data_IF_472056432478
#
_entry.id   IF_472056432478
#
_cell.length_a   1.000
_cell.length_b   1.000
_cell.length_c   1.000
_cell.angle_alpha   90.00
_cell.angle_beta   90.00
_cell.angle_gamma   90.00
#
_symmetry.space_group_name_H-M   'P 1'
#
loop_
_entity.id
_entity.type
_entity.pdbx_description
1 polymer ?
#
# COMPACT_ATOMS: atom_id res chain seq x y z
N UNK A 1 -15.46 -10.85 -11.79
CA UNK A 1 -14.01 -10.59 -13.11
C UNK A 1 -12.63 -10.20 -11.49
N UNK A 2 -12.25 -11.36 -11.96
CA UNK A 2 -11.07 -11.75 -10.77
C UNK A 2 -9.98 -11.06 -11.31
N UNK A 3 -9.98 -10.04 -10.75
CA UNK A 3 -8.17 -9.33 -11.12
C UNK A 3 -7.10 -10.00 -10.68
N UNK A 4 -5.99 -10.25 -10.99
CA UNK A 4 -5.30 -11.35 -10.36
C UNK A 4 -4.55 -10.32 -9.77
N UNK A 5 -4.11 -11.65 -8.44
CA UNK A 5 -3.68 -10.49 -7.26
C UNK A 5 -2.33 -10.37 -8.01
N UNK A 6 -1.52 -9.51 -7.92
CA UNK A 6 -0.27 -9.09 -8.02
C UNK A 6 0.67 -10.25 -7.39
N UNK A 7 1.38 -11.05 -7.81
CA UNK A 7 2.30 -11.98 -7.48
C UNK A 7 3.91 -11.42 -7.45
N UNK A 8 4.51 -11.37 -6.36
CA UNK A 8 5.64 -10.74 -6.11
C UNK A 8 6.11 -12.17 -6.88
N UNK A 9 6.80 -11.98 -8.12
CA UNK A 9 7.75 -12.63 -9.01
C UNK A 9 7.87 -13.23 -10.25
N UNK A 10 6.78 -12.67 -10.90
CA UNK A 10 6.78 -12.37 -12.89
C UNK A 10 6.70 -11.01 -13.06
N UNK A 11 8.38 -10.94 -13.13
CA UNK A 11 8.65 -9.41 -14.04
C UNK A 11 8.38 -9.73 -15.61
N UNK A 12 7.26 -8.97 -16.33
CA UNK A 12 6.65 -8.95 -17.74
C UNK A 12 7.98 -7.81 -18.23
N UNK A 13 7.89 -7.84 -19.64
CA UNK A 13 8.08 -6.62 -20.43
C UNK A 13 7.64 -5.19 -19.82
N UNK A 14 6.19 -5.40 -19.68
CA UNK A 14 5.54 -3.68 -19.04
C UNK A 14 5.99 -3.56 -17.49
N UNK A 15 6.57 -4.14 -17.04
CA UNK A 15 7.19 -3.84 -15.69
C UNK A 15 8.71 -2.92 -15.77
N UNK A 16 9.31 -3.42 -16.94
CA UNK A 16 10.70 -2.30 -17.70
C UNK A 16 10.10 -1.34 -18.22
N UNK A 17 8.80 -0.81 -18.66
CA UNK A 17 8.57 0.05 -18.91
C UNK A 17 8.61 1.65 -18.52
N UNK A 18 9.38 2.60 -19.12
CA UNK A 18 9.40 4.01 -18.20
C UNK A 18 8.04 4.69 -18.34
N UNK A 19 7.57 4.64 -17.48
CA UNK A 19 6.56 5.39 -17.20
C UNK A 19 6.59 7.01 -16.83
N UNK A 20 6.25 7.99 -18.07
CA UNK A 20 6.65 9.14 -17.91
C UNK A 20 5.69 10.39 -17.67
N UNK A 21 4.29 9.77 -17.64
CA UNK A 21 3.17 10.21 -17.00
C UNK A 21 2.27 10.08 -16.27
N UNK A 22 0.82 10.23 -15.73
CA UNK A 22 0.45 9.60 -15.10
C UNK A 22 -0.88 8.60 -16.17
N UNK A 23 -0.86 9.24 -17.35
CA UNK A 23 -1.63 8.50 -18.52
C UNK A 23 -0.88 7.08 -18.97
N UNK A 24 0.51 7.18 -18.92
CA UNK A 24 1.29 5.82 -19.20
C UNK A 24 1.22 4.70 -18.05
N UNK A 25 1.21 4.78 -16.51
CA UNK A 25 0.56 4.22 -15.31
C UNK A 25 -0.68 3.76 -15.76
N UNK A 26 -1.74 4.74 -15.90
CA UNK A 26 -3.45 4.65 -15.75
C UNK A 26 -3.61 3.21 -17.50
N UNK A 27 -2.63 4.07 -18.44
CA UNK A 27 -2.72 3.25 -19.50
C UNK A 27 -2.25 1.62 -19.19
N UNK A 28 -1.22 1.50 -18.90
CA UNK A 28 -0.63 -0.21 -18.28
C UNK A 28 -1.27 -0.72 -17.10
N UNK A 29 -2.14 -0.11 -16.25
CA UNK A 29 -2.77 -0.65 -15.29
C UNK A 29 -4.52 -0.55 -15.72
N UNK A 30 -5.14 -0.37 -17.43
CA UNK A 30 -6.36 -0.75 -18.08
C UNK A 30 -7.54 0.39 -17.01
N UNK A 31 -7.54 1.14 -17.00
CA UNK A 31 -7.98 2.14 -16.17
C UNK A 31 -7.90 3.41 -16.47
N UNK A 32 -8.75 4.83 -15.99
CA UNK A 32 -8.48 5.86 -16.42
C UNK A 32 -7.75 6.56 -15.69
N UNK A 33 -6.76 7.71 -16.27
CA UNK A 33 -5.80 8.78 -16.06
C UNK A 33 -6.18 9.67 -15.04
N UNK A 34 -6.83 9.15 -14.47
CA UNK A 34 -7.72 10.81 -13.56
C UNK A 34 -7.28 9.99 -11.67
N UNK A 35 -7.35 10.86 -10.87
CA UNK A 35 -6.75 10.46 -9.27
C UNK A 35 -7.63 9.72 -8.63
N UNK A 36 -9.34 9.82 -9.00
CA UNK A 36 -9.95 8.74 -8.30
C UNK A 36 -10.06 7.36 -8.49
N UNK A 37 -9.33 7.09 -10.28
CA UNK A 37 -9.78 5.78 -10.74
C UNK A 37 -8.19 5.46 -10.35
N UNK A 38 -7.03 5.97 -9.92
CA UNK A 38 -5.59 5.72 -9.17
C UNK A 38 -5.88 5.35 -8.31
N UNK A 39 -6.72 5.86 -7.47
CA UNK A 39 -6.86 5.96 -5.98
C UNK A 39 -7.76 4.55 -5.40
N UNK A 40 -9.33 4.32 -6.49
CA UNK A 40 -9.53 3.00 -5.99
C UNK A 40 -9.31 1.84 -6.51
N UNK A 41 -8.08 1.51 -7.25
CA UNK A 41 -6.92 1.03 -8.40
C UNK A 41 -6.17 -0.02 -6.99
N UNK A 42 -5.49 1.41 -6.47
CA UNK A 42 -4.59 1.85 -5.32
C UNK A 42 -5.08 0.58 -3.88
N UNK A 43 -6.43 1.20 -3.56
CA UNK A 43 -7.16 1.04 -2.30
C UNK A 43 -7.59 -0.44 -2.92
N UNK A 44 -8.13 -1.24 -3.75
CA UNK A 44 -8.93 -2.67 -4.49
C UNK A 44 -7.66 -3.29 -4.61
N UNK A 45 -6.40 -2.93 -4.79
CA UNK A 45 -5.15 -3.85 -4.78
C UNK A 45 -4.37 -4.46 -3.48
N UNK A 46 -4.94 -3.60 -2.51
CA UNK A 46 -4.27 -3.60 -1.04
C UNK A 46 -4.95 -4.21 -0.04
N UNK A 47 -4.71 -4.84 0.99
CA UNK A 47 -5.85 -4.98 1.77
C UNK A 47 -5.29 -4.07 2.97
N UNK A 48 -4.41 -3.14 2.93
CA UNK A 48 -3.69 -2.23 4.07
C UNK A 48 -4.62 -0.93 4.14
N UNK A 49 -5.31 -0.48 3.11
CA UNK A 49 -6.27 0.35 3.39
C UNK A 49 -5.26 1.82 2.61
N UNK A 50 -3.95 0.95 1.42
CA UNK A 50 -3.62 1.92 0.69
C UNK A 50 -4.18 3.47 -0.35
N UNK A 51 -3.15 4.28 -0.61
CA UNK A 51 -3.99 5.17 -1.36
C UNK A 51 -2.66 5.95 -1.63
N UNK A 52 -3.19 7.15 -3.05
CA UNK A 52 -2.46 7.23 -4.05
C UNK A 52 -2.61 8.58 -4.01
N UNK A 53 -1.37 9.93 -4.59
CA UNK A 53 -1.84 11.10 -4.42
C UNK A 53 -0.53 11.47 -5.92
N UNK A 54 -1.63 12.31 -6.93
CA UNK A 54 -0.59 12.62 -7.64
C UNK A 54 0.40 14.62 -6.96
N UNK A 55 1.18 14.11 -7.40
CA UNK A 55 2.10 15.43 -7.00
C UNK A 55 2.57 16.31 -8.28
N UNK A 56 2.48 17.66 -8.04
CA UNK A 56 2.37 18.85 -9.09
C UNK A 56 3.25 19.11 -8.90
N UNK A 57 4.32 19.76 -9.92
CA UNK A 57 5.46 21.10 -9.99
C UNK A 57 4.00 22.59 -9.67
N UNK A 58 4.85 23.50 -8.52
CA UNK A 58 4.23 24.71 -8.13
C UNK A 58 4.02 25.40 -9.09
N UNK A 59 4.81 25.41 -10.03
CA UNK A 59 4.73 26.42 -10.99
C UNK A 59 4.08 26.04 -12.30
N UNK A 60 3.41 24.93 -12.66
CA UNK A 60 3.07 24.73 -14.20
C UNK A 60 1.81 23.29 -14.16
N UNK A 61 1.06 23.35 -13.23
CA UNK A 61 0.15 21.94 -12.96
C UNK A 61 0.43 20.72 -13.71
N UNK A 62 1.38 20.72 -13.99
CA UNK A 62 2.26 19.32 -14.56
C UNK A 62 2.28 18.39 -13.45
N UNK A 63 1.85 17.05 -13.26
CA UNK A 63 2.12 16.30 -12.51
C UNK A 63 3.85 15.67 -12.59
N UNK A 64 4.62 15.87 -11.63
CA UNK A 64 5.86 14.97 -11.40
C UNK A 64 6.34 13.80 -10.77
N UNK A 65 5.09 13.30 -10.20
CA UNK A 65 4.94 12.23 -9.92
C UNK A 65 3.81 11.36 -8.92
N UNK A 66 4.23 10.59 -8.06
CA UNK A 66 2.92 10.00 -7.19
C UNK A 66 3.46 9.85 -6.05
N UNK A 67 2.77 10.03 -5.10
CA UNK A 67 3.10 9.83 -3.23
C UNK A 67 2.25 8.50 -3.07
N UNK A 68 2.73 7.82 -2.25
CA UNK A 68 1.78 6.11 -1.91
C UNK A 68 1.92 7.02 -0.39
N UNK A 69 1.04 5.98 0.00
CA UNK A 69 0.52 5.60 1.74
C UNK A 69 -0.25 5.07 1.99
N UNK A 70 -0.26 4.68 3.45
CA UNK A 70 -1.82 4.23 3.51
C UNK A 70 -2.23 4.60 5.49
N UNK A 71 -3.23 4.22 5.94
CA UNK A 71 -3.81 4.85 7.29
C UNK A 71 -3.72 2.99 8.08
N UNK A 72 -3.61 2.87 9.01
CA UNK A 72 -3.80 1.89 10.22
C UNK A 72 -4.76 1.92 10.26
N UNK A 73 -5.73 1.13 10.28
CA UNK A 73 -7.23 1.80 11.17
C UNK A 73 -6.87 1.60 12.50
N UNK A 74 -7.69 2.57 13.18
CA UNK A 74 -7.59 2.51 14.73
C UNK A 74 -6.62 2.97 15.67
N UNK A 75 -5.42 3.62 14.39
CA UNK A 75 -4.15 4.39 15.34
C UNK A 75 -3.82 5.42 14.77
N UNK A 76 -2.92 6.43 15.28
CA UNK A 76 -2.38 7.46 14.99
C UNK A 76 -0.67 7.29 14.80
N UNK A 77 -0.86 6.39 13.93
CA UNK A 77 0.17 5.80 13.39
C UNK A 77 0.14 4.84 11.87
N UNK A 78 0.95 6.11 11.05
CA UNK A 78 1.16 5.28 9.56
C UNK A 78 2.60 5.17 9.64
N UNK A 79 2.64 4.16 8.19
CA UNK A 79 3.92 3.72 7.66
C UNK A 79 4.45 4.66 6.84
N UNK A 80 5.86 5.06 6.69
CA UNK A 80 6.42 6.46 5.67
C UNK A 80 5.95 6.13 4.47
N UNK A 81 5.49 7.99 3.57
CA UNK A 81 4.91 7.43 3.02
C UNK A 81 5.81 7.46 1.68
N UNK A 82 5.60 7.09 0.13
CA UNK A 82 6.53 6.64 -0.41
C UNK A 82 6.32 7.77 -2.06
N UNK A 83 7.27 8.81 -2.14
CA UNK A 83 7.34 9.44 -3.39
C UNK A 83 7.82 8.57 -4.71
N UNK A 84 7.51 8.75 -5.76
CA UNK A 84 8.00 8.05 -6.91
C UNK A 84 7.70 9.52 -8.08
N UNK A 85 9.01 10.01 -8.64
CA UNK A 85 9.26 10.56 -9.30
C UNK A 85 8.85 10.36 -10.23
N UNK A 86 8.34 10.94 -11.83
CA UNK A 86 8.72 10.07 -12.69
C UNK A 86 9.64 10.80 -13.30
N UNK A 87 10.71 10.06 -14.81
CA UNK A 87 9.87 9.08 -15.10
C UNK A 87 9.83 7.50 -13.94
N UNK A 88 9.27 6.97 -13.85
CA UNK A 88 9.55 5.39 -12.97
C UNK A 88 8.77 4.31 -13.80
N UNK A 89 9.40 3.25 -13.26
CA UNK A 89 8.84 2.11 -13.81
C UNK A 89 7.41 1.03 -13.12
N UNK A 90 6.59 0.20 -13.65
CA UNK A 90 5.84 -0.20 -13.14
C UNK A 90 6.20 -0.86 -12.39
N UNK A 91 7.12 -1.82 -12.71
CA UNK A 91 8.53 -2.42 -10.92
C UNK A 91 8.34 -1.90 -9.79
N UNK A 92 9.03 -0.42 -10.10
CA UNK A 92 9.01 0.51 -9.06
C UNK A 92 7.50 1.09 -8.61
N UNK A 93 6.68 0.77 -9.18
CA UNK A 93 5.48 1.58 -8.57
C UNK A 93 4.57 0.22 -7.72
N UNK A 94 5.03 -0.82 -7.97
CA UNK A 94 4.42 -2.18 -7.63
C UNK A 94 5.41 -2.19 -6.31
N UNK A 95 6.72 -2.21 -6.49
CA UNK A 95 7.56 -2.27 -5.23
C UNK A 95 7.17 -1.37 -4.05
N UNK A 96 6.79 0.05 -4.54
CA UNK A 96 6.56 0.79 -3.57
C UNK A 96 5.13 0.18 -2.76
N UNK A 97 4.12 -0.18 -3.24
CA UNK A 97 2.85 -0.37 -2.57
C UNK A 97 3.42 -1.70 -1.75
N UNK A 98 4.21 -3.27 -2.43
CA UNK A 98 4.30 -3.73 -1.30
C UNK A 98 5.26 -3.10 0.29
N UNK A 99 6.07 -2.40 -0.56
CA UNK A 99 6.85 -2.10 1.13
C UNK A 99 5.60 -1.03 2.23
N UNK A 100 5.21 -0.58 1.24
CA UNK A 100 4.32 0.08 2.38
C UNK A 100 2.78 -1.28 3.07
N UNK A 101 2.88 -2.16 2.30
CA UNK A 101 1.95 -2.85 3.00
C UNK A 101 2.49 -3.94 3.98
N UNK A 102 3.67 -4.41 3.75
CA UNK A 102 4.70 -5.04 4.56
C UNK A 102 5.04 -4.35 6.00
N UNK A 103 4.97 -2.86 5.73
CA UNK A 103 5.46 -1.43 7.20
C UNK A 103 3.95 -1.64 7.92
N UNK A 104 2.50 -1.57 6.82
CA UNK A 104 1.51 -1.54 7.51
C UNK A 104 0.98 -3.24 8.31
N UNK A 105 1.49 -4.10 7.85
CA UNK A 105 1.25 -5.60 8.28
C UNK A 105 2.24 -5.14 9.99
N UNK A 106 3.49 -5.13 9.47
CA UNK A 106 4.56 -4.61 10.88
C UNK A 106 3.61 -3.95 12.23
N UNK A 107 3.36 -2.80 11.71
CA UNK A 107 2.51 -1.67 12.81
C UNK A 107 1.38 -2.62 12.80
N UNK A 108 0.74 -3.01 12.88
CA UNK A 108 -1.01 -4.09 12.60
C UNK A 108 -0.53 -5.16 13.51
N UNK A 109 0.62 -5.55 13.33
CA UNK A 109 1.09 -6.65 14.39
C UNK A 109 1.64 -6.61 15.87
N UNK A 110 2.29 -5.13 15.81
CA UNK A 110 2.84 -4.25 16.52
C UNK A 110 1.45 -3.72 17.74
N UNK A 111 0.24 -3.34 17.03
CA UNK A 111 -0.94 -2.80 18.20
C UNK A 111 -2.06 -3.18 17.94
N UNK A 112 -2.52 -4.50 17.27
CA UNK A 112 -3.65 -5.40 17.35
C UNK A 112 -3.18 -6.59 17.44
N UNK A 113 -2.22 -7.06 17.34
CA UNK A 113 -1.49 -8.79 17.47
C UNK A 113 -1.41 -9.26 15.98
N UNK A 114 -1.28 -10.51 15.78
CA UNK A 114 -1.25 -11.09 15.17
C UNK A 114 -2.07 -12.48 15.47
N UNK A 115 -2.37 -12.85 14.19
CA UNK A 115 -3.81 -14.50 14.13
C UNK A 115 -3.51 -15.33 15.14
N UNK A 116 -2.32 -15.13 15.85
CA UNK A 116 -1.72 -16.36 16.89
C UNK A 116 -1.67 -15.69 17.84
N UNK A 117 -2.47 -14.02 18.41
CA UNK A 117 -1.92 -13.97 19.85
C UNK A 117 -2.93 -14.01 20.49
N UNK A 118 -4.24 -15.25 20.11
CA UNK A 118 -5.81 -15.71 20.68
C UNK A 118 -6.89 -15.02 19.85
N UNK A 119 -8.25 -15.35 20.12
CA UNK A 119 -9.18 -15.29 19.54
C UNK A 119 -9.53 -13.51 19.43
N UNK A 120 -10.36 -12.96 18.09
CA UNK A 120 -10.21 -11.62 17.56
C UNK A 120 -11.65 -11.15 18.65
N UNK A 121 -11.27 -9.72 19.28
CA UNK A 121 -12.47 -9.29 19.77
C UNK A 121 -13.79 -9.59 19.07
N UNK A 122 -15.29 -10.21 19.60
CA UNK A 122 -16.37 -10.27 18.62
C UNK A 122 -17.20 -9.32 17.53
N UNK A 123 -16.46 -7.47 18.37
CA UNK A 123 -16.80 -6.47 17.47
C UNK A 123 -16.18 -6.28 16.63
N UNK A 124 -15.01 -6.41 16.96
CA UNK A 124 -13.77 -5.29 15.85
C UNK A 124 -13.14 -6.31 15.42
N UNK A 125 -13.13 -7.63 15.30
CA UNK A 125 -12.65 -8.70 14.89
C UNK A 125 -10.62 -8.21 15.19
N UNK A 126 -10.67 -7.17 16.08
CA UNK A 126 -9.26 -7.03 16.68
C UNK A 126 -8.88 -8.02 17.45
N UNK A 127 -7.33 -8.71 17.43
CA UNK A 127 -6.90 -8.73 18.63
C UNK A 127 -5.89 -8.48 19.67
N UNK A 128 -5.96 -8.77 20.50
CA UNK A 128 -4.98 -7.90 22.04
C UNK A 128 -3.95 -8.80 21.56
N UNK A 129 -2.63 -7.89 21.59
CA UNK A 129 -1.14 -8.48 22.04
C UNK A 129 -1.03 -9.79 22.72
N UNK A 130 -0.87 -10.87 22.38
CA UNK A 130 -0.70 -11.86 23.29
C UNK A 130 1.19 -12.00 23.68
N UNK A 131 1.47 -11.00 25.27
CA UNK A 131 2.93 -11.46 25.97
C UNK A 131 3.37 -12.25 25.34
N UNK A 132 4.99 -12.52 24.51
CA UNK A 132 4.98 -14.23 24.68
C UNK A 132 4.99 -14.87 23.23
N UNK A 133 3.99 -14.14 22.08
CA UNK A 133 3.39 -14.88 21.28
C UNK A 133 4.63 -15.43 20.45
N UNK A 134 4.43 -16.64 20.19
CA UNK A 134 5.58 -17.15 19.11
C UNK A 134 5.65 -16.79 17.92
N UNK A 135 4.87 -16.65 17.40
CA UNK A 135 4.31 -16.06 16.05
C UNK A 135 5.11 -14.79 15.87
N UNK A 136 4.24 -13.30 17.15
CA UNK A 136 5.35 -12.09 16.79
C UNK A 136 5.89 -11.81 18.01
N UNK A 137 6.14 -12.68 18.89
CA UNK A 137 7.21 -12.39 20.05
C UNK A 137 6.61 -11.54 21.21
N UNK A 138 5.07 -11.43 21.09
CA UNK A 138 4.43 -10.31 21.92
C UNK A 138 4.70 -8.71 21.76
N UNK A 139 5.10 -8.32 20.58
CA UNK A 139 6.20 -7.14 20.30
C UNK A 139 4.81 -5.97 19.69
N UNK A 140 3.90 -6.41 20.70
CA UNK A 140 2.57 -5.41 20.46
C UNK A 140 2.30 -4.71 21.96
N UNK A 141 2.21 -3.53 21.72
CA UNK A 141 1.92 -2.58 22.53
C UNK A 141 0.47 -2.04 22.34
N UNK A 142 -0.36 -2.26 23.56
CA UNK A 142 -1.98 -1.02 23.24
C UNK A 142 -1.32 0.02 23.38
N UNK A 143 -1.32 1.40 22.62
CA UNK A 143 -0.65 2.31 23.03
C UNK A 143 -1.92 2.99 23.52
#
# INVERSE_FOLDING_TARGET
MTIPSYRPGETTAADAERLTTIHDLARVLGIDATQDALSRFVYDQTACGAWIAMVRAETAYRVTGVRLGSNVEGIDVAPPERLLALPFTLAEFRAALTEIEDEVTVIWRRTHGCLECGPGDPETGLRSVREGCPACGGHGRVL
#
